data_IF_466098770280
#
_entry.id   IF_466098770280
#
_cell.length_a   1.000
_cell.length_b   1.000
_cell.length_c   1.000
_cell.angle_alpha   90.00
_cell.angle_beta   90.00
_cell.angle_gamma   90.00
#
_symmetry.space_group_name_H-M   'P 1'
#
loop_
_entity.id
_entity.type
_entity.pdbx_description
1 polymer ?
#
# COMPACT_ATOMS: atom_id res chain seq x y z
N UNK A 1 -60.00 7.04 2.11
CA UNK A 1 -58.87 7.75 0.75
C UNK A 1 -57.83 8.85 1.48
N UNK A 2 -56.37 7.92 1.99
CA UNK A 2 -55.85 8.15 2.89
C UNK A 2 -54.94 8.82 1.52
N UNK A 3 -54.30 10.25 0.69
CA UNK A 3 -53.55 10.53 0.13
C UNK A 3 -52.07 10.29 0.56
N UNK A 4 -51.44 9.40 -0.04
CA UNK A 4 -49.92 9.19 0.30
C UNK A 4 -49.18 10.28 -0.04
N UNK A 5 -49.13 11.53 0.19
CA UNK A 5 -48.54 12.60 -0.21
C UNK A 5 -46.83 12.46 -0.83
N UNK A 6 -46.93 12.85 -1.74
CA UNK A 6 -45.21 12.16 -2.78
C UNK A 6 -44.33 12.78 -1.54
N UNK A 7 -44.10 13.77 -0.82
CA UNK A 7 -42.92 14.57 0.23
C UNK A 7 -42.57 13.11 1.30
N UNK A 8 -43.47 12.37 1.44
CA UNK A 8 -42.92 11.30 2.45
C UNK A 8 -42.44 10.19 1.93
N UNK A 9 -42.70 9.78 0.61
CA UNK A 9 -41.60 8.79 -0.27
C UNK A 9 -40.63 9.75 -0.67
N UNK A 10 -40.34 10.85 -0.67
CA UNK A 10 -38.80 11.65 -1.25
C UNK A 10 -38.36 11.66 -0.13
N UNK A 11 -38.57 11.69 1.25
CA UNK A 11 -37.84 11.73 2.32
C UNK A 11 -37.25 10.70 2.65
N UNK A 12 -37.96 9.36 2.53
CA UNK A 12 -37.48 7.83 2.49
C UNK A 12 -36.74 7.86 1.65
N UNK A 13 -36.65 8.24 -0.02
CA UNK A 13 -35.42 7.83 -0.30
C UNK A 13 -34.19 8.75 -0.17
N UNK A 14 -34.16 10.03 0.35
CA UNK A 14 -33.39 11.12 0.49
C UNK A 14 -33.05 10.42 1.98
N UNK A 15 -32.88 9.89 2.84
CA UNK A 15 -33.05 8.69 3.84
C UNK A 15 -31.87 8.36 3.79
N UNK A 16 -32.65 7.01 2.56
CA UNK A 16 -31.50 5.98 2.42
C UNK A 16 -30.56 5.74 1.82
N UNK A 17 -30.46 7.11 0.82
CA UNK A 17 -29.19 8.02 0.26
C UNK A 17 -28.39 8.43 1.06
N UNK A 18 -28.47 9.11 2.20
CA UNK A 18 -27.83 9.08 3.37
C UNK A 18 -26.90 8.12 3.59
N UNK A 19 -27.84 7.00 4.08
CA UNK A 19 -27.10 5.72 4.69
C UNK A 19 -26.35 5.16 3.44
N UNK A 20 -26.12 5.63 2.33
CA UNK A 20 -25.20 4.93 2.00
C UNK A 20 -23.98 5.57 1.52
N UNK A 21 -23.58 6.46 2.41
CA UNK A 21 -22.44 7.39 2.01
C UNK A 21 -21.84 6.70 3.21
N UNK A 22 -21.12 5.40 2.87
CA UNK A 22 -19.99 5.25 3.66
C UNK A 22 -18.73 6.37 3.36
N UNK A 23 -18.40 7.18 4.63
CA UNK A 23 -17.24 7.67 4.35
C UNK A 23 -16.46 6.78 4.78
N UNK A 24 -14.77 6.90 4.59
CA UNK A 24 -13.64 6.18 4.80
C UNK A 24 -13.28 6.92 5.94
N UNK A 25 -13.44 7.14 7.25
CA UNK A 25 -12.60 7.30 8.03
C UNK A 25 -11.35 7.37 8.52
N UNK A 26 -10.97 8.20 9.23
CA UNK A 26 -9.14 8.14 9.85
C UNK A 26 -9.28 6.75 10.46
N UNK A 27 -10.23 6.38 11.50
CA UNK A 27 -10.50 5.58 12.43
C UNK A 27 -10.72 3.87 11.82
N UNK A 28 -11.15 4.06 10.16
CA UNK A 28 -11.24 2.48 9.51
C UNK A 28 -9.66 2.41 9.22
N UNK A 29 -8.88 2.92 9.01
CA UNK A 29 -7.76 2.92 8.41
C UNK A 29 -6.68 2.68 9.54
N UNK A 30 -6.94 3.20 10.56
CA UNK A 30 -6.33 2.99 12.03
C UNK A 30 -6.47 2.01 12.58
N UNK A 31 -7.89 0.88 12.08
CA UNK A 31 -8.35 -0.24 12.72
C UNK A 31 -7.78 -1.50 11.56
N UNK A 32 -7.90 -0.96 10.55
CA UNK A 32 -7.07 -1.75 9.57
C UNK A 32 -5.81 -2.27 9.90
N UNK A 33 -5.05 -1.38 9.75
CA UNK A 33 -3.12 -1.60 10.41
C UNK A 33 -3.07 -2.28 11.65
N UNK A 34 -4.31 -1.83 12.92
CA UNK A 34 -4.17 -2.90 14.34
C UNK A 34 -4.57 -4.00 14.02
N UNK A 35 -5.35 -4.61 13.08
CA UNK A 35 -5.98 -5.52 12.84
C UNK A 35 -4.80 -7.00 12.01
N UNK A 36 -4.49 -5.80 11.28
CA UNK A 36 -3.96 -6.52 9.74
C UNK A 36 -2.02 -6.97 10.52
N UNK A 37 -1.49 -5.58 10.91
CA UNK A 37 0.03 -5.59 11.19
C UNK A 37 0.47 -6.15 12.83
N UNK A 38 -0.14 -7.22 13.16
CA UNK A 38 0.34 -7.96 14.50
C UNK A 38 1.56 -9.10 14.32
N UNK A 39 1.99 -9.17 12.86
CA UNK A 39 3.40 -9.86 12.80
C UNK A 39 4.16 -9.21 13.18
N UNK A 40 5.61 -9.58 13.48
CA UNK A 40 6.66 -9.25 13.72
C UNK A 40 7.61 -9.00 12.44
N UNK A 41 8.20 -7.15 12.06
CA UNK A 41 8.59 -6.90 10.85
C UNK A 41 9.62 -7.88 10.40
N UNK A 42 10.46 -8.80 11.38
CA UNK A 42 11.79 -9.51 11.15
C UNK A 42 10.99 -10.58 10.53
N UNK A 43 9.94 -11.14 10.50
CA UNK A 43 9.10 -12.10 9.58
C UNK A 43 9.21 -12.26 8.51
N UNK A 44 9.52 -13.08 7.49
CA UNK A 44 9.22 -12.88 6.09
C UNK A 44 7.69 -13.64 6.16
N UNK A 45 7.10 -12.57 4.85
CA UNK A 45 5.66 -12.18 4.62
C UNK A 45 5.03 -13.70 4.35
N UNK A 46 5.27 -14.75 4.34
CA UNK A 46 4.65 -15.76 3.55
C UNK A 46 5.07 -17.11 4.88
N UNK A 47 3.25 -17.76 4.53
CA UNK A 47 2.96 -18.51 5.66
C UNK A 47 3.76 -19.96 5.68
N UNK A 48 4.29 -20.62 4.73
CA UNK A 48 5.06 -21.57 4.14
C UNK A 48 6.11 -21.00 4.26
N UNK A 49 7.59 -21.33 5.23
CA UNK A 49 8.98 -20.81 5.22
C UNK A 49 9.90 -21.42 4.32
N UNK A 50 8.96 -22.37 3.48
CA UNK A 50 9.72 -23.85 2.60
C UNK A 50 9.74 -22.57 1.39
N UNK A 51 8.34 -21.97 1.12
CA UNK A 51 8.21 -21.23 -0.21
C UNK A 51 9.75 -19.84 -0.12
N UNK A 52 9.91 -19.70 -1.52
CA UNK A 52 10.77 -18.53 -1.86
C UNK A 52 9.87 -16.66 -1.36
N UNK A 53 10.16 -16.21 -1.01
CA UNK A 53 9.63 -14.88 -0.96
C UNK A 53 9.67 -14.23 -2.33
N UNK A 54 8.67 -13.85 -3.35
CA UNK A 54 9.20 -13.05 -4.88
C UNK A 54 9.01 -11.86 -4.36
N UNK A 55 10.10 -10.83 -4.91
CA UNK A 55 9.88 -9.63 -4.92
C UNK A 55 10.31 -9.37 -6.38
N UNK A 56 9.29 -8.58 -6.61
CA UNK A 56 9.79 -7.50 -7.91
C UNK A 56 10.23 -6.41 -7.94
N UNK A 57 11.01 -6.19 -8.38
CA UNK A 57 12.69 -4.92 -8.52
C UNK A 57 12.10 -4.26 -9.56
N UNK A 58 12.07 -3.02 -9.88
CA UNK A 58 12.28 -2.22 -11.27
C UNK A 58 12.93 -0.95 -11.14
N UNK A 59 13.96 -0.80 -12.02
CA UNK A 59 14.58 0.53 -11.67
C UNK A 59 13.87 1.33 -13.10
N UNK A 60 13.79 2.44 -12.55
CA UNK A 60 13.30 3.92 -13.44
C UNK A 60 14.37 5.15 -13.36
N UNK A 61 14.97 5.05 -14.53
CA UNK A 61 15.71 6.26 -15.06
C UNK A 61 15.23 7.57 -15.29
N UNK A 62 15.65 8.39 -13.93
CA UNK A 62 15.17 9.75 -14.55
C UNK A 62 15.90 10.37 -15.13
N UNK A 63 17.59 10.43 -15.25
CA UNK A 63 18.69 11.18 -15.89
C UNK A 63 19.90 10.47 -15.50
N UNK A 64 20.76 11.14 -16.13
CA UNK A 64 22.38 10.38 -16.78
C UNK A 64 22.47 12.17 -16.27
N UNK A 65 23.75 11.99 -15.27
CA UNK A 65 24.21 13.58 -14.75
C UNK A 65 25.34 13.53 -15.32
N UNK A 66 26.45 12.14 -15.48
CA UNK A 66 27.74 11.82 -16.42
C UNK A 66 28.26 11.06 -16.97
N UNK A 67 28.63 11.32 -18.17
CA UNK A 67 29.03 10.27 -18.43
C UNK A 67 30.99 9.80 -18.40
N UNK A 68 31.83 9.57 -18.09
CA UNK A 68 33.15 9.60 -18.12
C UNK A 68 33.36 8.11 -19.10
N UNK A 69 34.02 8.75 -20.30
CA UNK A 69 34.76 7.27 -20.52
C UNK A 69 35.76 6.66 -20.43
N UNK A 70 36.94 7.85 -19.80
CA UNK A 70 38.25 7.38 -19.22
C UNK A 70 38.31 7.11 -17.88
N UNK A 71 37.31 7.29 -17.14
CA UNK A 71 36.73 6.50 -15.70
C UNK A 71 36.10 5.62 -16.02
N UNK A 72 35.40 5.11 -16.70
CA UNK A 72 34.23 4.24 -17.31
C UNK A 72 33.26 4.39 -15.72
N UNK A 73 32.73 5.47 -16.11
CA UNK A 73 32.35 5.80 -14.68
C UNK A 73 30.36 6.39 -15.36
N UNK A 74 29.28 5.91 -14.88
CA UNK A 74 28.04 6.50 -15.74
C UNK A 74 27.67 7.00 -14.13
N UNK A 75 27.28 8.46 -14.36
CA UNK A 75 26.42 8.94 -12.73
C UNK A 75 25.04 8.61 -13.59
N UNK A 76 24.07 8.32 -13.15
CA UNK A 76 22.65 8.37 -12.77
C UNK A 76 21.92 8.65 -11.82
N UNK A 77 20.47 9.26 -11.97
CA UNK A 77 19.41 9.56 -10.95
C UNK A 77 18.13 8.83 -11.56
N UNK A 78 18.35 7.77 -10.19
CA UNK A 78 16.48 7.04 -10.86
C UNK A 78 16.14 6.55 -9.16
N UNK A 79 14.68 5.83 -9.64
CA UNK A 79 13.90 5.47 -8.36
C UNK A 79 14.36 3.85 -8.80
N UNK A 80 14.24 2.95 -7.75
CA UNK A 80 13.68 1.86 -7.45
C UNK A 80 12.28 1.75 -6.92
N UNK A 81 11.87 0.42 -7.73
CA UNK A 81 10.47 0.49 -7.19
C UNK A 81 10.46 -1.00 -7.03
N UNK A 82 9.78 -1.53 -5.71
CA UNK A 82 9.77 -3.12 -4.83
C UNK A 82 8.64 -3.39 -4.68
N UNK A 83 8.06 -4.13 -4.81
CA UNK A 83 6.85 -4.77 -4.95
C UNK A 83 6.99 -6.36 -4.29
N UNK A 84 5.98 -6.89 -3.48
CA UNK A 84 5.94 -8.61 -2.90
C UNK A 84 4.66 -8.28 -2.59
N UNK A 85 4.58 -9.67 -2.20
CA UNK A 85 3.07 -10.18 -1.46
C UNK A 85 3.08 -10.33 0.19
N UNK A 86 2.83 -9.54 1.21
CA UNK A 86 2.49 -10.26 2.17
C UNK A 86 1.44 -10.97 2.60
N UNK A 87 1.56 -12.66 2.80
CA UNK A 87 0.26 -13.58 2.73
C UNK A 87 -0.20 -13.01 4.12
N UNK A 88 0.39 -12.59 5.30
CA UNK A 88 -0.06 -12.24 6.38
C UNK A 88 -1.52 -10.84 6.79
N UNK A 89 -1.24 -9.74 5.34
CA UNK A 89 -1.51 -8.86 5.50
C UNK A 89 -3.16 -8.89 4.87
N UNK A 90 -4.20 -9.21 5.08
CA UNK A 90 -5.52 -9.93 4.42
C UNK A 90 -6.65 -8.68 5.16
N UNK A 91 -7.32 -8.48 4.69
CA UNK A 91 -8.40 -7.73 4.95
C UNK A 91 -9.83 -7.37 3.66
N UNK A 92 -11.12 -8.06 4.09
CA UNK A 92 -12.27 -7.51 3.65
C UNK A 92 -12.71 -5.73 3.76
N UNK A 93 -12.21 -5.26 2.70
CA UNK A 93 -12.78 -3.61 2.59
C UNK A 93 -14.28 -3.47 3.28
N UNK A 94 -15.06 -4.24 3.03
CA UNK A 94 -16.59 -4.08 3.33
C UNK A 94 -16.46 -4.29 5.14
N UNK A 95 -15.45 -4.37 5.80
CA UNK A 95 -15.47 -4.58 7.43
C UNK A 95 -15.23 -3.63 7.81
N UNK A 96 -14.64 -2.22 6.85
CA UNK A 96 -13.70 -1.47 7.13
C UNK A 96 -13.92 -0.34 6.51
N UNK A 97 -15.11 0.10 6.57
CA UNK A 97 -15.81 1.29 5.41
C UNK A 97 -15.52 1.42 4.13
N UNK A 98 -14.77 0.37 3.10
CA UNK A 98 -14.45 0.66 2.22
C UNK A 98 -13.24 0.96 1.77
N UNK A 99 -12.30 0.67 2.54
CA UNK A 99 -10.85 0.79 2.32
C UNK A 99 -9.94 -0.43 2.01
N UNK A 100 -9.41 0.23 0.69
CA UNK A 100 -8.83 -1.20 -0.54
C UNK A 100 -7.18 -0.57 -0.09
N UNK A 101 -6.73 0.28 0.60
CA UNK A 101 -5.42 0.75 0.45
C UNK A 101 -5.00 1.30 1.77
N UNK A 102 -4.04 1.15 2.40
CA UNK A 102 -3.21 1.54 3.92
C UNK A 102 -2.14 1.99 3.50
N UNK A 103 -1.24 2.79 3.67
CA UNK A 103 -0.03 3.32 3.67
C UNK A 103 0.30 3.16 5.49
N UNK A 104 1.13 1.84 6.15
CA UNK A 104 1.97 1.81 6.98
C UNK A 104 2.85 2.30 7.32
N UNK A 105 3.61 2.30 8.35
CA UNK A 105 5.08 2.78 8.68
C UNK A 105 6.19 1.84 8.50
N UNK A 106 7.03 2.42 7.14
CA UNK A 106 7.72 1.19 7.05
C UNK A 106 8.50 0.36 8.05
N UNK A 107 8.84 0.81 8.73
CA UNK A 107 9.14 -0.33 10.01
C UNK A 107 8.03 -1.11 10.27
N UNK A 108 6.70 -0.95 10.56
CA UNK A 108 5.86 -1.91 10.67
C UNK A 108 5.71 -2.91 9.88
N UNK A 109 6.15 -2.85 8.89
CA UNK A 109 5.75 -3.80 7.57
C UNK A 109 7.36 -4.42 7.12
N UNK A 110 7.31 -6.34 7.07
CA UNK A 110 9.15 -6.58 6.64
C UNK A 110 9.10 -6.54 5.12
N UNK A 111 10.34 -5.92 4.99
CA UNK A 111 10.61 -5.10 3.74
C UNK A 111 12.37 -5.99 3.29
N UNK A 112 12.15 -6.47 1.90
CA UNK A 112 13.62 -6.80 1.43
C UNK A 112 14.71 -6.17 1.74
N UNK A 113 16.07 -6.79 1.91
CA UNK A 113 17.00 -6.12 2.09
C UNK A 113 17.66 -5.71 0.40
N UNK A 114 17.85 -4.79 -0.11
CA UNK A 114 18.31 -4.39 -1.07
C UNK A 114 20.06 -3.82 -0.87
N UNK A 115 20.68 -4.10 -1.92
CA UNK A 115 21.93 -3.74 -1.84
C UNK A 115 22.47 -3.63 -3.59
N UNK A 116 22.80 -2.19 -3.29
CA UNK A 116 23.46 -2.00 -4.49
C UNK A 116 25.05 -2.33 -4.64
N UNK A 117 25.60 -3.34 -5.64
CA UNK A 117 26.77 -3.93 -5.38
C UNK A 117 28.02 -3.16 -5.89
N UNK A 118 27.61 -2.38 -6.97
CA UNK A 118 28.99 -1.16 -7.55
C UNK A 118 27.80 0.46 -7.49
N UNK A 119 28.42 0.56 -6.07
CA UNK A 119 28.26 2.36 -5.74
C UNK A 119 29.48 2.44 -5.55
N UNK A 120 30.10 3.74 -6.08
CA UNK A 120 31.19 4.04 -5.80
C UNK A 120 31.43 4.85 -4.22
N UNK A 121 32.11 4.23 -3.28
CA UNK A 121 32.19 5.25 -2.21
C UNK A 121 32.69 6.23 -2.45
N UNK A 122 32.28 7.32 -2.25
CA UNK A 122 32.85 8.61 -1.65
C UNK A 122 33.98 8.74 -1.08
N UNK A 123 35.23 8.71 -1.56
CA UNK A 123 36.19 9.00 -0.72
C UNK A 123 36.64 10.32 -0.29
#
# INVERSE_FOLDING_TARGET
>A
MTSFTLPTCLLLVLVQLLITVRCQSGENFSQVLKDTLTLDPRVRPVKNFITATVVNVSFHLMSIISFDTVEQRLESNGWVYVQWINEYVTWNPADYGGVLVVSPDPDMVWRPRLTVLNTMKDM
#
